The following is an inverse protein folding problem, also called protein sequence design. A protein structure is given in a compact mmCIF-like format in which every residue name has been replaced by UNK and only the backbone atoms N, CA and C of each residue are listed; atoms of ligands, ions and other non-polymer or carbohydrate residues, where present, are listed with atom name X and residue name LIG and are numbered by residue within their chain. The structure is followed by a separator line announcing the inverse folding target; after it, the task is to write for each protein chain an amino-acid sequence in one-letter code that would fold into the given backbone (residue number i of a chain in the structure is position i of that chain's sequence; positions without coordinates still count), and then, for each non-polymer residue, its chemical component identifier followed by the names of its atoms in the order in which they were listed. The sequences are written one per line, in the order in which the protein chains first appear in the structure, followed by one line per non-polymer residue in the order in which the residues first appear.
data_IF_046828772119
#
_entry.id   IF_046828772119
#
_cell.length_a   1.000
_cell.length_b   1.000
_cell.length_c   1.000
_cell.angle_alpha   90.00
_cell.angle_beta   90.00
_cell.angle_gamma   90.00
#
_symmetry.space_group_name_H-M   'P 1'
#
loop_
_entity.id
_entity.type
_entity.pdbx_description
1 polymer ?
#
# COMPACT_ATOMS: atom_id res chain seq x y z
N UNK A 1 20.93 -40.39 -26.30
CA UNK A 1 20.42 -39.71 -24.90
C UNK A 1 21.50 -38.41 -24.68
N UNK A 2 22.89 -38.46 -25.02
CA UNK A 2 24.02 -37.26 -24.45
C UNK A 2 23.56 -36.03 -25.10
N UNK A 3 22.83 -36.01 -26.09
CA UNK A 3 22.63 -34.87 -27.11
C UNK A 3 21.27 -33.75 -26.39
N UNK A 4 20.24 -34.79 -25.98
CA UNK A 4 19.33 -34.68 -25.49
C UNK A 4 19.32 -33.99 -23.88
N UNK A 5 19.50 -34.18 -23.03
CA UNK A 5 20.27 -33.85 -21.93
C UNK A 5 20.82 -32.92 -21.83
N UNK A 6 21.96 -32.44 -22.73
CA UNK A 6 22.79 -31.31 -23.12
C UNK A 6 21.87 -30.21 -23.74
N UNK A 7 20.76 -30.39 -24.31
CA UNK A 7 19.54 -29.19 -24.75
C UNK A 7 19.04 -28.54 -23.54
N UNK A 8 18.42 -30.33 -23.02
CA UNK A 8 17.18 -30.09 -21.80
C UNK A 8 17.82 -28.79 -20.93
N UNK A 9 19.30 -29.35 -20.17
CA UNK A 9 20.52 -28.66 -19.04
C UNK A 9 20.03 -27.19 -19.38
N UNK A 10 19.95 -26.77 -21.43
CA UNK A 10 20.28 -25.74 -21.70
C UNK A 10 18.60 -24.29 -21.74
N UNK A 11 18.03 -25.71 -22.20
CA UNK A 11 16.92 -24.82 -21.70
C UNK A 11 16.03 -24.82 -20.08
N UNK A 12 16.70 -25.47 -19.13
CA UNK A 12 16.59 -25.16 -17.89
C UNK A 12 16.93 -23.62 -17.56
N UNK A 13 18.53 -23.96 -17.63
CA UNK A 13 19.12 -22.68 -17.83
C UNK A 13 18.79 -21.21 -17.94
N UNK A 14 18.13 -21.11 -19.59
CA UNK A 14 17.68 -20.19 -20.18
C UNK A 14 16.52 -20.25 -19.48
N UNK A 15 15.61 -21.26 -19.22
CA UNK A 15 14.27 -20.49 -18.85
C UNK A 15 14.40 -19.73 -17.22
N UNK A 16 15.30 -20.26 -16.07
CA UNK A 16 15.77 -20.01 -15.21
C UNK A 16 16.90 -18.14 -15.38
N UNK A 17 17.34 -18.09 -16.46
CA UNK A 17 17.88 -16.95 -16.52
C UNK A 17 16.50 -15.92 -17.55
N UNK A 18 15.17 -16.34 -17.95
CA UNK A 18 14.53 -15.89 -18.45
C UNK A 18 13.96 -15.09 -17.15
N UNK A 19 13.04 -15.97 -15.64
CA UNK A 19 12.75 -16.18 -14.66
C UNK A 19 14.02 -14.86 -14.09
N UNK A 20 15.31 -14.89 -14.05
CA UNK A 20 15.90 -13.60 -13.27
C UNK A 20 16.12 -12.65 -13.82
N UNK A 21 15.68 -12.44 -15.64
CA UNK A 21 15.86 -11.37 -16.47
C UNK A 21 14.45 -10.56 -16.23
N UNK A 22 13.08 -11.20 -15.94
CA UNK A 22 12.27 -10.71 -15.55
C UNK A 22 11.49 -10.24 -14.46
N UNK A 23 13.10 -10.29 -13.44
CA UNK A 23 13.29 -9.73 -12.25
C UNK A 23 13.53 -8.02 -12.05
N UNK A 24 14.20 -8.11 -13.37
CA UNK A 24 14.56 -6.92 -14.22
C UNK A 24 14.17 -5.43 -14.32
N UNK A 25 12.70 -5.95 -13.72
CA UNK A 25 11.49 -4.96 -13.98
C UNK A 25 11.44 -4.34 -12.49
N UNK A 26 11.68 -4.34 -11.06
CA UNK A 26 11.37 -4.38 -9.88
C UNK A 26 11.62 -2.73 -9.59
N UNK A 27 12.63 -2.15 -10.55
CA UNK A 27 12.86 -0.87 -9.61
C UNK A 27 12.23 0.43 -10.40
N UNK A 28 11.48 0.79 -9.42
CA UNK A 28 10.63 2.40 -9.44
C UNK A 28 11.58 3.41 -9.95
N UNK A 29 12.79 3.77 -10.46
CA UNK A 29 14.13 4.69 -10.39
C UNK A 29 13.48 4.99 -12.28
N UNK A 30 13.05 4.38 -12.75
CA UNK A 30 12.81 4.33 -14.51
C UNK A 30 11.24 4.45 -14.29
N UNK A 31 10.89 4.32 -13.50
CA UNK A 31 8.93 4.65 -14.14
C UNK A 31 8.59 6.18 -13.77
N UNK A 32 7.54 6.62 -14.79
CA UNK A 32 7.05 7.42 -15.13
C UNK A 32 5.94 7.46 -14.10
N UNK A 33 5.08 5.83 -13.88
CA UNK A 33 3.92 5.60 -13.40
C UNK A 33 4.09 4.68 -12.35
N UNK A 34 3.61 4.45 -11.33
CA UNK A 34 3.83 3.54 -10.37
C UNK A 34 2.83 3.33 -9.78
N UNK A 35 2.18 2.15 -8.78
CA UNK A 35 1.19 1.66 -8.31
C UNK A 35 2.00 1.18 -6.81
N UNK A 36 1.11 1.16 -5.71
CA UNK A 36 1.57 0.94 -3.97
C UNK A 36 2.68 -0.62 -4.81
N UNK A 37 1.77 -1.38 -5.56
CA UNK A 37 2.37 -3.07 -5.96
C UNK A 37 3.92 -2.84 -6.40
N UNK A 38 4.16 -1.35 -7.23
CA UNK A 38 5.84 -1.70 -7.74
C UNK A 38 6.42 -0.77 -6.82
N UNK A 39 5.86 0.13 -5.97
CA UNK A 39 6.98 0.68 -4.44
C UNK A 39 7.29 -0.79 -3.43
N UNK A 40 6.00 -1.77 -3.22
CA UNK A 40 6.15 -2.77 -2.69
C UNK A 40 7.24 -4.02 -2.91
N UNK A 41 7.02 -4.06 -4.06
CA UNK A 41 7.84 -4.84 -5.24
C UNK A 41 9.43 -4.64 -5.45
N UNK A 42 9.58 -2.84 -5.06
CA UNK A 42 11.13 -2.68 -5.16
C UNK A 42 12.36 -3.28 -4.58
N UNK A 43 13.16 -3.31 -5.00
CA UNK A 43 14.52 -3.98 -4.50
C UNK A 43 15.30 -2.67 -3.65
N UNK A 44 14.73 -1.72 -3.31
CA UNK A 44 15.16 -0.55 -2.47
C UNK A 44 14.09 -0.70 -1.61
N UNK A 45 14.47 -0.23 0.26
CA UNK A 45 13.73 -0.29 1.42
C UNK A 45 13.02 1.26 0.57
N UNK A 46 11.79 1.22 0.52
CA UNK A 46 10.89 2.45 0.99
C UNK A 46 10.10 2.16 2.11
N UNK A 47 10.10 3.91 2.94
CA UNK A 47 9.58 3.92 4.31
C UNK A 47 8.25 5.11 3.71
N UNK A 48 6.70 4.59 4.32
CA UNK A 48 5.86 4.99 4.32
C UNK A 48 5.81 5.70 5.64
N UNK A 49 5.20 6.79 5.53
CA UNK A 49 5.13 7.16 7.21
C UNK A 49 3.94 8.01 7.09
N UNK A 50 3.03 7.65 8.22
CA UNK A 50 1.98 8.54 8.16
C UNK A 50 1.91 9.44 8.69
N UNK A 51 0.66 10.38 8.34
CA UNK A 51 0.46 11.82 9.20
C UNK A 51 -1.58 11.54 9.14
N UNK A 52 -1.47 12.40 10.07
CA UNK A 52 -3.08 12.24 9.98
C UNK A 52 -3.88 13.63 8.88
N UNK A 53 -4.57 14.00 8.67
CA UNK A 53 -5.24 14.88 8.17
C UNK A 53 -5.28 16.15 8.17
N UNK A 54 -5.37 16.22 9.48
CA UNK A 54 -5.37 17.57 10.40
C UNK A 54 -4.25 18.20 11.14
N UNK A 55 -3.88 19.36 10.74
CA UNK A 55 -2.65 19.88 10.66
C UNK A 55 -2.69 20.22 12.33
N UNK A 56 -1.74 19.03 12.56
CA UNK A 56 -1.19 18.99 14.09
C UNK A 56 -0.87 18.17 14.76
N UNK A 57 -0.66 16.80 13.76
CA UNK A 57 0.32 15.62 14.20
C UNK A 57 1.90 15.61 13.31
N UNK A 58 2.37 16.20 14.53
CA UNK A 58 4.27 16.57 14.21
C UNK A 58 4.95 14.95 14.35
N UNK A 59 4.12 14.33 14.74
CA UNK A 59 5.37 13.41 15.27
C UNK A 59 4.51 11.78 14.67
N UNK A 60 5.45 10.65 14.57
CA UNK A 60 4.50 9.39 14.30
C UNK A 60 4.76 8.64 15.13
N UNK A 61 4.12 7.24 15.45
CA UNK A 61 4.03 6.24 16.67
C UNK A 61 4.25 4.88 15.41
N UNK A 62 4.00 5.12 14.46
CA UNK A 62 4.07 3.87 13.75
C UNK A 62 3.63 3.95 12.41
N UNK A 63 4.76 3.16 10.69
CA UNK A 63 4.46 3.38 10.11
C UNK A 63 5.01 2.27 9.52
N UNK A 64 5.43 2.69 8.38
CA UNK A 64 5.51 1.19 7.26
C UNK A 64 7.45 1.04 6.66
N UNK A 65 7.82 0.20 6.12
CA UNK A 65 8.62 0.00 5.38
C UNK A 65 8.15 -1.29 4.34
N UNK A 66 8.69 -1.25 2.97
CA UNK A 66 8.23 -2.07 2.28
C UNK A 66 9.54 -2.21 1.30
N UNK A 67 9.84 -3.85 0.72
CA UNK A 67 10.62 -4.35 0.19
C UNK A 67 10.94 -5.60 -0.80
N UNK A 68 10.74 -5.52 -1.55
CA UNK A 68 11.08 -6.78 -2.30
C UNK A 68 9.55 -7.74 -2.14
N UNK A 69 8.81 -7.25 -2.37
CA UNK A 69 6.98 -8.25 -2.07
C UNK A 69 6.89 -7.88 -0.53
N UNK A 70 7.68 -7.22 0.06
CA UNK A 70 7.23 -7.41 1.66
C UNK A 70 6.80 -6.05 2.24
N UNK A 71 6.38 -5.85 3.29
CA UNK A 71 5.75 -4.89 4.31
C UNK A 71 6.22 -5.40 5.27
N UNK A 72 6.72 -4.00 6.12
CA UNK A 72 7.11 -4.25 8.06
C UNK A 72 6.62 -3.39 8.33
N UNK A 73 5.28 -3.28 9.22
CA UNK A 73 4.67 -2.66 10.08
C UNK A 73 5.85 -2.11 10.86
N UNK A 74 5.67 -0.83 11.69
CA UNK A 74 7.24 -0.37 12.57
C UNK A 74 6.45 0.20 13.79
N UNK A 75 6.62 -0.45 14.76
CA UNK A 75 6.05 0.74 15.75
C UNK A 75 7.54 1.38 16.73
N UNK A 76 7.31 2.50 16.69
CA UNK A 76 8.50 3.29 17.24
C UNK A 76 8.19 3.27 18.85
N UNK A 77 9.49 3.19 19.81
CA UNK A 77 9.70 3.56 21.15
C UNK A 77 8.79 4.65 21.95
N UNK A 78 9.31 5.67 21.03
CA UNK A 78 9.11 7.06 21.60
C UNK A 78 8.04 7.62 19.61
N UNK A 79 7.34 8.74 20.22
CA UNK A 79 6.87 9.08 18.76
C UNK A 79 7.98 9.95 18.17
N UNK A 80 8.17 10.34 16.91
CA UNK A 80 9.31 9.92 16.26
C UNK A 80 8.62 11.82 15.00
N UNK A 81 9.29 12.80 15.44
CA UNK A 81 8.65 13.91 14.21
C UNK A 81 8.77 13.57 12.66
N UNK A 82 7.83 13.92 11.99
CA UNK A 82 7.72 13.63 10.49
C UNK A 82 8.80 14.39 9.71
N UNK A 83 9.07 15.56 10.49
CA UNK A 83 10.80 16.44 9.48
C UNK A 83 11.87 15.64 9.92
N UNK A 84 11.98 14.76 10.85
CA UNK A 84 12.94 13.86 10.90
C UNK A 84 12.76 12.47 10.17
N UNK A 85 11.64 12.28 9.84
CA UNK A 85 11.04 10.64 9.40
C UNK A 85 10.98 11.39 7.63
N UNK A 86 10.62 12.14 7.35
CA UNK A 86 10.51 12.59 6.00
C UNK A 86 11.68 12.74 4.84
N UNK A 87 12.72 13.20 6.23
CA UNK A 87 14.75 13.66 4.82
C UNK A 87 14.99 12.10 5.94
N UNK A 88 14.73 10.62 6.22
CA UNK A 88 15.24 9.66 6.16
C UNK A 88 15.33 8.68 5.40
N UNK A 89 15.87 8.11 4.56
CA UNK A 89 16.10 6.85 3.71
C UNK A 89 14.90 5.49 4.25
N UNK A 90 15.12 5.50 3.59
CA UNK A 90 14.11 3.80 4.14
C UNK A 90 14.81 2.66 5.25
N UNK A 91 16.34 2.53 4.18
CA UNK A 91 17.31 1.60 4.54
C UNK A 91 17.74 1.66 5.95
N UNK A 92 17.65 3.29 6.57
CA UNK A 92 18.06 3.85 7.38
C UNK A 92 17.39 4.20 8.47
N UNK A 93 16.17 3.68 8.67
CA UNK A 93 15.11 3.98 9.39
C UNK A 93 15.33 3.43 11.10
N UNK A 94 15.62 2.18 10.84
CA UNK A 94 15.94 1.16 11.73
C UNK A 94 17.11 1.12 12.59
N UNK A 95 18.25 1.79 11.70
CA UNK A 95 19.68 2.57 12.44
C UNK A 95 19.26 3.82 13.21
N UNK A 96 18.26 4.45 12.83
CA UNK A 96 18.45 6.14 13.57
C UNK A 96 17.39 6.23 14.86
N UNK A 97 16.40 5.15 14.27
CA UNK A 97 15.56 5.45 15.22
C UNK A 97 15.25 3.92 16.27
N UNK A 98 14.62 4.09 17.47
CA UNK A 98 14.12 2.89 18.73
C UNK A 98 13.30 2.37 18.23
N UNK A 99 12.91 1.30 17.51
CA UNK A 99 11.28 0.46 17.27
C UNK A 99 11.41 0.28 19.17
N UNK A 100 10.27 -0.13 19.01
CA UNK A 100 9.35 -0.70 20.36
C UNK A 100 9.60 -2.78 20.13
N UNK A 101 10.46 -3.15 21.03
CA UNK A 101 11.03 -4.50 21.04
C UNK A 101 9.75 -5.35 21.45
N UNK A 102 8.88 -4.61 22.05
CA UNK A 102 6.95 -5.20 22.52
C UNK A 102 6.88 -6.84 21.41
N UNK A 103 6.31 -7.59 21.76
CA UNK A 103 6.32 -8.97 21.06
C UNK A 103 4.82 -8.85 20.30
N UNK A 104 4.06 -7.91 20.36
CA UNK A 104 2.48 -7.39 20.17
C UNK A 104 2.55 -7.43 18.73
N UNK A 105 1.42 -8.11 18.35
CA UNK A 105 0.78 -7.85 16.91
C UNK A 105 1.15 -8.28 15.24
N UNK A 106 2.44 -8.81 15.70
CA UNK A 106 3.46 -9.19 14.55
C UNK A 106 4.06 -7.33 14.13
N UNK A 107 4.10 -7.04 14.90
CA UNK A 107 4.79 -5.49 14.56
C UNK A 107 6.36 -5.57 14.08
N UNK A 108 7.45 -5.24 13.93
CA UNK A 108 8.14 -5.26 13.34
C UNK A 108 8.85 -6.10 12.48
N UNK A 109 8.11 -6.96 12.02
CA UNK A 109 8.36 -8.13 10.94
C UNK A 109 8.05 -8.14 9.55
N UNK A 110 8.58 -8.18 9.12
CA UNK A 110 8.53 -8.57 7.47
C UNK A 110 7.26 -9.74 7.33
N UNK A 111 6.23 -9.06 6.49
CA UNK A 111 5.31 -10.04 5.70
C UNK A 111 5.30 -9.73 4.37
N UNK A 112 5.37 -10.53 3.92
CA UNK A 112 5.12 -11.63 2.35
C UNK A 112 3.38 -10.89 1.82
N UNK A 113 3.36 -9.98 1.03
CA UNK A 113 2.34 -9.48 0.67
C UNK A 113 1.93 -10.92 -0.67
N UNK A 114 0.83 -11.19 -0.62
CA UNK A 114 0.15 -12.17 -1.62
C UNK A 114 -0.92 -11.78 -2.27
N UNK A 115 -1.86 -11.03 -1.99
CA UNK A 115 -3.12 -10.58 -2.53
C UNK A 115 -2.97 -8.96 -2.35
N UNK A 116 -4.27 -8.44 -3.10
CA UNK A 116 -4.37 -6.97 -2.58
C UNK A 116 -6.20 -7.36 -3.02
N UNK A 117 -7.04 -6.36 -2.52
CA UNK A 117 -8.76 -6.43 -2.42
C UNK A 117 -8.57 -5.01 -3.28
N UNK A 118 -9.78 -4.80 -3.64
CA UNK A 118 -10.19 -3.65 -4.02
C UNK A 118 -12.04 -3.33 -3.96
N UNK A 119 -12.43 -2.97 -3.54
CA UNK A 119 -13.54 -2.42 -3.31
C UNK A 119 -14.13 -1.48 -3.91
N UNK A 120 -15.04 -1.90 -4.94
CA UNK A 120 -15.55 -1.01 -5.93
C UNK A 120 -17.10 -0.34 -6.27
N UNK A 121 -17.22 0.63 -6.74
CA UNK A 121 -18.72 0.82 -6.85
C UNK A 121 -19.04 -0.09 -8.14
N UNK A 122 -20.62 0.08 -8.36
CA UNK A 122 -21.06 -0.49 -9.20
C UNK A 122 -20.50 -0.71 -10.58
N UNK A 123 -19.78 0.61 -10.82
CA UNK A 123 -19.46 0.96 -12.24
C UNK A 123 -17.70 0.42 -12.46
N UNK A 124 -17.72 -0.60 -10.99
CA UNK A 124 -16.01 -1.14 -11.02
C UNK A 124 -15.12 -0.12 -11.08
N UNK A 125 -15.13 1.45 -10.45
CA UNK A 125 -14.47 1.82 -9.95
C UNK A 125 -13.40 1.98 -8.10
N UNK A 126 -12.69 1.71 -8.13
CA UNK A 126 -11.80 1.47 -6.71
C UNK A 126 -12.40 2.91 -5.63
N UNK A 127 -12.81 2.11 -4.61
CA UNK A 127 -13.63 3.09 -3.55
C UNK A 127 -12.13 3.13 -2.18
N UNK A 128 -11.55 1.41 -2.45
CA UNK A 128 -10.87 1.35 -0.92
C UNK A 128 -9.58 0.26 -1.87
N UNK A 129 -8.25 -0.12 -1.40
CA UNK A 129 -7.96 -0.70 -1.76
C UNK A 129 -7.09 -1.62 -0.48
N UNK A 130 -7.58 -2.93 -0.29
CA UNK A 130 -6.45 -3.65 0.70
C UNK A 130 -5.17 -3.99 0.35
N UNK A 131 -4.06 -4.55 0.69
CA UNK A 131 -2.84 -5.05 0.53
C UNK A 131 -2.98 -6.35 2.11
N UNK A 132 -2.30 -7.79 1.48
CA UNK A 132 -2.68 -8.70 2.44
C UNK A 132 -1.86 -9.44 2.23
N UNK A 133 -1.39 -10.11 3.79
CA UNK A 133 -0.40 -10.84 3.73
C UNK A 133 -1.13 -12.44 3.77
N UNK A 134 -1.76 -12.57 3.25
CA UNK A 134 -2.59 -13.72 2.88
C UNK A 134 -3.16 -13.82 1.65
N UNK A 135 -3.40 -15.26 0.87
CA UNK A 135 -4.51 -14.99 -0.31
C UNK A 135 -5.79 -15.04 -0.47
N UNK A 136 -6.49 -13.79 -0.70
CA UNK A 136 -7.64 -13.86 -0.59
C UNK A 136 -8.11 -14.44 -1.67
N UNK A 137 -9.63 -14.45 -1.62
CA UNK A 137 -10.67 -14.94 -3.12
C UNK A 137 -11.53 -14.40 -2.79
N UNK A 138 -12.52 -13.96 -4.21
CA UNK A 138 -13.74 -13.20 -3.59
C UNK A 138 -14.67 -13.68 -2.80
N UNK A 139 -14.78 -14.76 -2.56
CA UNK A 139 -15.98 -15.28 -1.31
C UNK A 139 -15.14 -14.64 0.26
N UNK A 140 -13.97 -15.15 0.05
CA UNK A 140 -13.40 -14.64 1.56
C UNK A 140 -13.16 -13.04 1.82
N UNK A 141 -13.25 -12.10 0.86
CA UNK A 141 -12.96 -10.67 0.50
C UNK A 141 -14.41 -10.26 0.88
N UNK A 142 -15.57 -11.23 -0.20
CA UNK A 142 -17.23 -10.77 0.08
C UNK A 142 -18.10 -11.18 1.33
N UNK A 143 -17.16 -11.99 2.03
CA UNK A 143 -18.39 -12.88 3.47
C UNK A 143 -17.57 -11.98 4.70
N UNK A 144 -17.13 -10.65 4.64
CA UNK A 144 -17.18 -9.88 5.65
C UNK A 144 -17.13 -8.47 5.51
N UNK A 145 -18.26 -8.46 6.38
CA UNK A 145 -18.10 -6.61 6.49
C UNK A 145 -16.54 -5.40 6.09
N UNK A 146 -16.42 -4.48 6.06
CA UNK A 146 -15.05 -3.76 5.58
C UNK A 146 -14.25 -3.65 6.45
N UNK A 147 -15.36 -3.08 7.98
CA UNK A 147 -14.55 -3.33 9.25
C UNK A 147 -13.70 -4.83 9.36
N UNK A 148 -14.26 -5.96 9.39
CA UNK A 148 -13.35 -7.22 9.54
C UNK A 148 -12.58 -7.79 8.69
N UNK A 149 -12.56 -7.42 7.08
CA UNK A 149 -10.96 -6.73 6.34
C UNK A 149 -10.35 -6.05 6.87
N UNK A 150 -10.63 -4.96 7.20
CA UNK A 150 -9.41 -3.63 7.84
C UNK A 150 -8.88 -4.26 9.20
N UNK A 151 -9.73 -4.81 9.98
CA UNK A 151 -9.02 -5.07 11.31
C UNK A 151 -8.55 -6.56 11.08
N UNK A 152 -8.65 -7.18 9.89
CA UNK A 152 -7.85 -8.26 10.05
C UNK A 152 -6.49 -8.58 9.68
N UNK A 153 -5.38 -8.99 10.61
CA UNK A 153 -4.44 -8.81 10.87
C UNK A 153 -3.44 -9.20 10.21
N UNK A 154 -3.80 -10.06 9.15
CA UNK A 154 -3.79 -10.14 7.78
C UNK A 154 -3.36 -8.63 6.43
N UNK A 155 -4.37 -7.66 6.87
CA UNK A 155 -4.21 -6.53 6.12
C UNK A 155 -3.27 -5.86 6.60
N UNK A 156 -2.35 -5.19 5.93
CA UNK A 156 -1.14 -4.69 5.86
C UNK A 156 -1.22 -3.23 5.82
N UNK A 157 -1.91 -2.60 5.11
CA UNK A 157 -2.02 -1.63 4.21
C UNK A 157 -3.29 -1.11 3.81
N UNK A 158 -4.18 -0.06 3.83
CA UNK A 158 -4.85 0.30 2.63
C UNK A 158 -5.18 1.74 2.40
N UNK A 159 -5.88 2.02 1.41
CA UNK A 159 -5.91 3.14 1.41
C UNK A 159 -7.12 3.59 0.31
N UNK A 160 -7.69 4.92 0.32
CA UNK A 160 -8.82 4.82 -0.79
C UNK A 160 -8.69 6.08 -2.09
N UNK A 161 -7.31 6.56 -1.85
CA UNK A 161 -6.86 7.72 -2.73
C UNK A 161 -5.56 7.55 -3.13
N UNK A 162 -4.83 8.09 -3.68
CA UNK A 162 -3.56 8.51 -4.66
C UNK A 162 -2.82 9.35 -5.26
N UNK A 163 -1.94 9.66 -5.03
CA UNK A 163 -1.90 11.00 -5.95
C UNK A 163 -0.04 11.31 -5.33
N UNK A 164 0.54 11.73 -6.69
CA UNK A 164 2.22 12.15 -6.92
C UNK A 164 1.95 13.83 -6.72
N UNK A 165 2.60 14.35 -5.95
CA UNK A 165 2.60 15.63 -4.89
C UNK A 165 3.99 15.95 -5.79
N UNK A 166 3.85 17.25 -7.04
CA UNK A 166 5.24 17.77 -7.20
C UNK A 166 5.96 18.28 -6.21
N UNK A 167 7.23 18.54 -5.85
CA UNK A 167 8.06 19.00 -4.53
C UNK A 167 7.36 21.03 -4.22
N UNK A 168 7.14 21.30 -3.09
CA UNK A 168 6.57 22.50 -3.17
C UNK A 168 7.68 22.89 -2.17
N UNK A 169 8.43 23.98 -2.84
CA UNK A 169 9.16 25.12 -1.81
C UNK A 169 10.35 24.99 -2.03
N UNK A 170 11.74 26.17 -2.05
CA UNK A 170 12.78 26.39 -2.63
C UNK A 170 14.11 25.81 -2.20
N UNK A 171 13.92 25.10 -0.57
CA UNK A 171 14.67 23.90 -0.36
C UNK A 171 14.66 23.01 -0.11
N UNK A 172 14.29 21.81 -0.82
CA UNK A 172 14.96 20.29 -0.67
C UNK A 172 14.65 19.66 -1.83
N UNK A 173 15.85 19.00 -2.67
CA UNK A 173 15.85 17.74 -3.69
C UNK A 173 14.56 17.29 -4.17
N UNK A 174 15.52 17.53 -5.36
CA UNK A 174 14.65 17.20 -6.75
C UNK A 174 14.04 15.68 -6.55
N UNK A 175 12.91 15.70 -5.49
CA UNK A 175 11.96 14.23 -5.27
C UNK A 175 10.39 14.44 -5.76
N UNK A 176 9.60 13.52 -6.42
CA UNK A 176 8.29 13.35 -6.18
C UNK A 176 7.46 13.00 -4.63
N UNK A 177 7.01 13.43 -4.05
CA UNK A 177 6.18 12.75 -3.11
C UNK A 177 4.95 12.08 -3.29
N UNK A 178 5.32 10.69 -2.99
CA UNK A 178 3.97 9.88 -3.21
C UNK A 178 3.16 10.24 -1.87
N UNK A 179 1.34 10.08 -1.85
CA UNK A 179 0.51 10.32 -1.31
C UNK A 179 -0.34 9.25 -1.19
N UNK A 180 -0.58 8.39 -0.18
CA UNK A 180 -2.15 7.58 -0.53
C UNK A 180 -2.65 7.84 0.83
N UNK A 181 -3.92 8.47 0.31
CA UNK A 181 -4.93 8.61 1.60
C UNK A 181 -5.94 7.36 1.86
N UNK A 182 -6.11 7.37 3.21
CA UNK A 182 -6.97 6.22 3.80
C UNK A 182 -8.14 6.99 4.65
N UNK A 183 -9.64 7.05 3.56
CA UNK A 183 -10.48 7.41 4.29
C UNK A 183 -11.92 7.01 4.14
N UNK A 184 -12.96 6.93 4.39
CA UNK A 184 -14.63 6.82 4.19
C UNK A 184 -15.23 7.37 3.18
N UNK A 185 -14.81 8.50 2.72
CA UNK A 185 -15.79 9.44 1.84
C UNK A 185 -15.85 9.11 0.79
N UNK A 186 -15.47 8.42 -0.11
CA UNK A 186 -15.58 7.58 -1.14
C UNK A 186 -16.66 6.58 -1.35
N UNK A 187 -16.86 5.86 0.16
CA UNK A 187 -17.74 4.67 0.87
C UNK A 187 -18.64 5.34 0.97
N UNK A 188 -19.11 6.45 1.41
CA UNK A 188 -19.95 7.63 1.82
C UNK A 188 -20.74 7.51 0.72
N UNK A 189 -20.40 8.49 -0.26
CA UNK A 189 -20.56 8.99 -1.36
C UNK A 189 -21.04 7.88 -1.83
N UNK A 190 -20.75 6.59 -2.54
CA UNK A 190 -21.08 5.30 -2.80
C UNK A 190 -22.42 5.08 -1.72
N UNK A 191 -22.40 5.16 -0.86
CA UNK A 191 -23.33 4.57 0.03
C UNK A 191 -24.72 5.93 0.09
N UNK A 192 -24.90 6.91 -0.08
CA UNK A 192 -25.73 8.15 -0.03
C UNK A 192 -26.21 8.09 -1.26
N UNK A 193 -25.40 7.37 -2.55
CA UNK A 193 -25.94 7.49 -3.89
C UNK A 193 -26.89 6.00 -4.00
N UNK A 194 -26.32 4.92 -3.48
CA UNK A 194 -27.07 3.50 -3.48
C UNK A 194 -28.68 3.66 -2.71
N UNK A 195 -28.90 4.59 -1.16
CA UNK A 195 -29.63 4.36 -0.18
C UNK A 195 -30.34 5.97 -0.70
N UNK A 196 -30.01 6.82 -1.52
CA UNK A 196 -30.55 8.38 -1.53
C UNK A 196 -30.56 8.87 -0.19
N UNK A 197 -29.72 8.33 1.12
CA UNK A 197 -29.20 9.34 1.84
C UNK A 197 -28.86 10.22 1.76
N UNK A 198 -28.84 11.04 2.83
CA UNK A 198 -27.57 12.15 3.20
C UNK A 198 -26.03 11.99 3.06
N UNK A 199 -24.98 12.52 2.48
CA UNK A 199 -24.05 11.85 2.68
C UNK A 199 -23.43 12.60 4.63
N UNK A 200 -23.87 13.33 4.80
CA UNK A 200 -23.12 13.70 6.18
C UNK A 200 -23.98 13.49 7.23
N UNK A 201 -25.38 12.72 6.85
CA UNK A 201 -25.85 11.92 7.80
C UNK A 201 -25.38 10.61 8.10
N UNK A 202 -24.34 9.56 6.89
CA UNK A 202 -23.80 8.52 6.93
C UNK A 202 -22.64 9.04 7.48
N UNK A 203 -22.18 10.35 7.09
CA UNK A 203 -20.56 10.73 7.58
C UNK A 203 -20.76 10.79 8.97
N UNK A 204 -21.61 11.18 9.62
CA UNK A 204 -21.73 11.09 11.28
C UNK A 204 -21.75 9.94 12.01
N UNK A 205 -22.58 8.76 11.34
CA UNK A 205 -22.48 7.68 11.78
C UNK A 205 -21.08 6.53 11.61
N UNK A 206 -20.42 7.10 10.85
CA UNK A 206 -18.99 6.36 10.68
C UNK A 206 -17.70 7.41 10.87
N UNK A 207 -16.83 7.07 12.63
CA UNK A 207 -16.24 7.91 12.46
C UNK A 207 -15.27 8.74 11.64
N UNK A 208 -14.98 9.94 11.85
CA UNK A 208 -13.71 10.61 11.00
C UNK A 208 -12.41 9.61 10.53
N UNK A 209 -12.40 8.99 9.96
CA UNK A 209 -11.56 7.89 9.69
C UNK A 209 -10.24 8.55 8.96
N UNK A 210 -9.60 9.35 8.97
CA UNK A 210 -8.15 9.67 8.01
C UNK A 210 -7.20 9.23 8.35
N UNK A 211 -5.97 8.72 7.49
CA UNK A 211 -4.81 8.43 7.22
C UNK A 211 -4.29 8.90 6.19
N UNK A 212 -2.90 9.61 6.15
CA UNK A 212 -2.36 9.81 5.22
C UNK A 212 -1.22 9.06 5.15
N UNK A 213 -0.68 8.34 4.52
CA UNK A 213 0.64 7.78 3.78
C UNK A 213 1.78 8.12 2.83
N UNK A 214 2.34 8.64 3.28
CA UNK A 214 3.76 9.62 2.07
C UNK A 214 4.71 8.30 2.37
N UNK A 215 5.45 8.50 1.33
CA UNK A 215 6.70 8.09 0.45
C UNK A 215 7.02 9.07 -1.02
N UNK A 216 8.45 8.56 -0.20
CA UNK A 216 9.47 10.01 -1.19
C UNK A 216 10.12 8.63 -2.53
N UNK A 217 9.21 9.37 -3.77
CA UNK A 217 9.44 8.57 -4.54
C UNK A 217 10.58 9.19 -5.83
N UNK A 218 11.33 8.58 -6.92
CA UNK A 218 12.33 9.50 -7.38
C UNK A 218 11.46 10.10 -8.68
N UNK A 219 12.07 11.58 -9.28
CA UNK A 219 11.85 12.83 -9.53
C UNK A 219 10.71 11.95 -10.69
N UNK A 220 11.31 10.98 -11.49
CA UNK A 220 10.21 11.09 -12.53
C UNK A 220 9.22 10.35 -12.74
N UNK A 221 8.96 9.84 -11.37
CA UNK A 221 7.48 9.72 -11.05
C UNK A 221 6.78 11.03 -11.11
N UNK A 222 5.52 10.79 -11.95
CA UNK A 222 4.61 11.83 -12.18
C UNK A 222 3.29 11.66 -11.95
N UNK A 223 3.21 10.49 -11.80
CA UNK A 223 1.54 9.53 -10.86
C UNK A 223 1.66 8.41 -10.47
N UNK A 224 0.86 8.12 -9.76
CA UNK A 224 0.46 7.42 -8.85
C UNK A 224 -0.95 6.02 -9.31
N UNK A 225 -0.76 5.12 -9.68
CA UNK A 225 -2.03 4.53 -10.20
C UNK A 225 -2.06 3.59 -9.07
N UNK A 226 -3.65 3.56 -9.11
CA UNK A 226 -4.39 1.81 -8.95
C UNK A 226 -3.65 0.45 -9.23
N UNK A 227 -3.86 -0.13 -8.22
CA UNK A 227 -3.38 -1.82 -9.04
C UNK A 227 -4.07 -1.91 -10.00
N UNK A 228 -3.96 -2.52 -11.17
CA UNK A 228 -4.84 -2.66 -11.94
C UNK A 228 -5.98 -4.12 -11.37
N UNK A 229 -7.34 -3.53 -11.75
CA UNK A 229 -8.08 -5.12 -11.35
C UNK A 229 -7.86 -6.37 -11.92
N UNK A 230 -8.24 -6.00 -13.23
CA UNK A 230 -7.52 -7.42 -13.95
C UNK A 230 -6.23 -8.61 -13.53
N UNK A 231 -5.77 -7.80 -12.52
CA UNK A 231 -4.38 -8.58 -12.51
C UNK A 231 -4.49 -10.07 -11.37
N UNK A 232 -3.79 -11.03 -11.69
CA UNK A 232 -3.89 -12.31 -10.32
C UNK A 232 -3.91 -12.38 -9.19
N UNK A 233 -3.62 -11.41 -9.04
CA UNK A 233 -2.90 -11.38 -7.20
C UNK A 233 -4.07 -10.29 -6.93
N UNK A 234 -5.07 -9.38 -7.41
CA UNK A 234 -6.15 -8.50 -7.42
C UNK A 234 -7.50 -9.22 -6.83
N UNK A 235 -7.94 -8.82 -6.08
CA UNK A 235 -9.75 -9.73 -5.80
C UNK A 235 -10.64 -8.37 -5.42
N UNK A 236 -11.55 -7.89 -6.78
CA UNK A 236 -12.76 -7.10 -6.31
C UNK A 236 -13.92 -7.57 -5.81
N UNK A 237 -14.22 -6.90 -4.84
CA UNK A 237 -15.85 -6.89 -4.51
C UNK A 237 -16.49 -5.83 -4.67
N UNK A 238 -17.69 -5.83 -5.25
CA UNK A 238 -18.79 -4.77 -5.57
C UNK A 238 -18.99 -4.41 -3.93
N UNK A 239 -19.11 -3.10 -4.08
CA UNK A 239 -19.59 -2.59 -2.33
C UNK A 239 -21.08 -2.24 -1.81
N UNK A 240 -21.26 -3.12 -0.97
CA UNK A 240 -22.70 -3.48 -0.62
C UNK A 240 -23.14 -2.73 0.35
N UNK A 241 -24.10 -1.93 0.87
CA UNK A 241 -24.68 -1.29 2.01
C UNK A 241 -24.30 -1.38 3.26
N UNK A 242 -24.62 -2.68 3.32
CA UNK A 242 -23.58 -3.29 4.63
C UNK A 242 -22.60 -2.70 5.28
N UNK A 243 -21.85 -2.19 4.40
CA UNK A 243 -19.81 -2.22 4.48
C UNK A 243 -19.38 -0.94 5.93
N UNK A 244 -20.43 0.00 6.16
CA UNK A 244 -20.54 0.82 6.59
C UNK A 244 -21.32 0.63 8.10
N UNK A 245 -22.22 -0.16 8.11
CA UNK A 245 -22.95 -0.79 9.32
C UNK A 245 -22.59 -1.84 9.85
#
# INVERSE_FOLDING_TARGET
MKKLAKNLSLFIAFALFVTMLSGCGKSIKNKKEVTIRDIINDSETHFLYATEPKDGVHESNEDYLTKNGKVKHITFKHPVEISKLSQTKGKDIEKKFKLDSSKEDNNNKWQKVKSYGEIVDKQGNPLMTCVFSSKRTEKSFKDGSLYPNLASSDCLFYYSSQKALSPQGAKTTNLTLGKFDASFEKMVQARAQITGGHEEVIRRDNEDFGLNYHVVLPEKVKKIKNVKSDDKDVVTSEFEHGFLE
#
